data_IF_383607352763
#
_entry.id   IF_383607352763
#
_cell.length_a   1.000
_cell.length_b   1.000
_cell.length_c   1.000
_cell.angle_alpha   90.00
_cell.angle_beta   90.00
_cell.angle_gamma   90.00
#
_symmetry.space_group_name_H-M   'P 1'
#
loop_
_entity.id
_entity.type
_entity.pdbx_description
1 polymer ?
#
# COMPACT_ATOMS: atom_id res chain seq x y z
N UNK A 1 1.17 5.36 0.65
CA UNK A 1 -0.03 6.89 0.91
C UNK A 1 0.17 7.11 2.65
N UNK A 2 0.58 6.31 3.37
CA UNK A 2 1.10 7.02 4.53
C UNK A 2 2.78 8.07 4.59
N UNK A 3 3.44 6.98 4.33
CA UNK A 3 4.68 7.29 4.27
C UNK A 3 5.35 7.84 3.33
N UNK A 4 4.60 8.30 2.18
CA UNK A 4 4.52 8.81 1.15
C UNK A 4 5.84 8.44 0.19
N UNK A 5 5.93 6.72 0.62
CA UNK A 5 6.99 5.26 0.36
C UNK A 5 6.04 5.00 -1.44
N UNK A 6 7.20 5.29 -2.27
CA UNK A 6 6.95 4.55 -3.31
C UNK A 6 5.84 3.37 -3.38
N UNK A 7 4.90 3.64 -4.51
CA UNK A 7 4.02 2.18 -4.82
C UNK A 7 4.12 1.26 -5.84
N UNK A 8 3.95 -0.08 -5.54
CA UNK A 8 3.90 -0.53 -6.88
C UNK A 8 3.88 -2.31 -6.60
N UNK A 9 4.51 -2.95 -7.56
CA UNK A 9 4.93 -4.26 -7.99
C UNK A 9 5.85 -4.94 -7.80
N UNK A 10 5.98 -6.18 -7.42
CA UNK A 10 7.57 -6.44 -7.61
C UNK A 10 7.91 -7.87 -7.59
N UNK A 11 8.30 -8.29 -8.49
CA UNK A 11 8.37 -10.21 -8.64
C UNK A 11 10.15 -10.35 -8.82
N UNK A 12 10.28 -10.70 -7.14
CA UNK A 12 11.72 -11.12 -6.49
C UNK A 12 12.02 -12.80 -6.27
N UNK A 13 12.88 -12.93 -6.05
CA UNK A 13 14.00 -14.10 -6.07
C UNK A 13 13.76 -14.73 -4.45
N UNK A 14 12.87 -15.85 -4.73
CA UNK A 14 12.77 -16.51 -2.77
C UNK A 14 14.06 -16.73 -1.85
N UNK A 15 13.97 -16.10 -0.70
CA UNK A 15 14.88 -16.71 -0.01
C UNK A 15 14.17 -16.78 1.29
N UNK A 16 15.34 -16.93 2.31
CA UNK A 16 14.74 -17.67 3.76
C UNK A 16 14.01 -16.01 4.35
N UNK A 17 14.24 -15.20 4.09
CA UNK A 17 14.02 -13.91 4.48
C UNK A 17 12.61 -13.24 3.94
N UNK A 18 11.86 -12.98 4.63
CA UNK A 18 10.48 -12.25 4.02
C UNK A 18 10.52 -11.30 3.13
N UNK A 19 9.99 -10.91 1.98
CA UNK A 19 10.42 -10.24 0.76
C UNK A 19 11.27 -9.24 0.61
N UNK A 20 12.46 -10.43 0.66
CA UNK A 20 13.68 -9.76 0.86
C UNK A 20 15.15 -10.35 -0.27
N UNK A 21 14.51 -10.95 -1.05
CA UNK A 21 15.29 -11.60 -2.24
C UNK A 21 15.75 -11.04 -3.37
N UNK A 22 16.53 -11.09 -4.44
CA UNK A 22 16.96 -10.09 -5.16
C UNK A 22 15.50 -9.43 -6.48
N UNK A 23 14.99 -8.58 -6.22
CA UNK A 23 14.57 -8.09 -7.45
C UNK A 23 14.48 -8.97 -8.92
N UNK A 24 13.62 -9.47 -9.33
CA UNK A 24 13.91 -9.85 -10.74
C UNK A 24 13.34 -8.33 -11.98
N UNK A 25 12.17 -8.09 -11.55
CA UNK A 25 11.45 -7.26 -12.36
C UNK A 25 10.45 -6.34 -11.05
N UNK A 26 10.19 -5.02 -11.45
CA UNK A 26 9.50 -4.37 -10.60
C UNK A 26 8.68 -3.16 -11.44
N UNK A 27 7.77 -2.23 -11.35
CA UNK A 27 6.71 -1.65 -11.72
C UNK A 27 6.43 -0.74 -10.79
N UNK A 28 6.51 0.42 -10.89
CA UNK A 28 6.16 1.64 -10.09
C UNK A 28 4.34 2.29 -10.43
N UNK A 29 3.60 1.85 -9.37
CA UNK A 29 2.25 2.60 -9.63
C UNK A 29 1.35 4.37 -9.32
N UNK A 30 1.45 5.21 -9.92
CA UNK A 30 1.04 6.45 -9.55
C UNK A 30 0.04 6.31 -8.99
N UNK A 31 0.63 7.16 -7.26
CA UNK A 31 -0.70 7.14 -6.19
C UNK A 31 -1.48 8.95 -6.63
N UNK A 32 -2.54 9.09 -6.31
CA UNK A 32 -3.26 10.21 -6.72
C UNK A 32 -3.59 10.30 -5.41
N UNK A 33 -4.78 11.60 -5.21
CA UNK A 33 -5.84 12.16 -3.93
C UNK A 33 -6.82 11.16 -4.09
N UNK A 34 -7.45 11.00 -5.52
CA UNK A 34 -8.60 9.65 -5.59
C UNK A 34 -8.25 8.95 -4.87
N UNK A 35 -6.97 8.13 -4.60
CA UNK A 35 -6.45 6.84 -4.78
C UNK A 35 -6.81 6.54 -3.17
N UNK A 36 -7.66 5.51 -3.06
CA UNK A 36 -8.07 4.63 -1.91
C UNK A 36 -7.25 3.54 -1.75
N UNK A 37 -7.38 2.94 -0.60
CA UNK A 37 -6.85 1.51 -0.25
C UNK A 37 -7.21 0.80 -1.18
N UNK A 38 -8.71 0.85 -1.75
CA UNK A 38 -9.17 -0.38 -2.37
C UNK A 38 -8.45 0.14 -3.96
N UNK A 39 -8.71 1.25 -4.18
CA UNK A 39 -8.25 1.83 -5.23
C UNK A 39 -7.16 0.96 -6.28
N UNK A 40 -6.21 1.48 -4.84
CA UNK A 40 -4.58 0.67 -5.45
C UNK A 40 -4.09 -0.43 -4.97
N UNK A 41 -5.13 -1.35 -3.74
CA UNK A 41 -5.12 -2.76 -4.03
C UNK A 41 -5.59 -3.25 -5.52
N UNK A 42 -6.72 -2.82 -6.25
CA UNK A 42 -7.42 -3.25 -7.64
C UNK A 42 -5.78 -3.29 -8.73
N UNK A 43 -5.25 -1.82 -8.87
CA UNK A 43 -3.87 -1.41 -9.34
C UNK A 43 -3.12 -1.98 -8.92
N UNK A 44 -2.66 -2.67 -8.28
CA UNK A 44 -1.51 -3.02 -7.87
C UNK A 44 -2.12 -4.84 -8.43
N UNK A 45 -3.11 -5.31 -8.10
CA UNK A 45 -3.42 -6.65 -8.76
C UNK A 45 -3.47 -6.64 -10.31
N UNK A 46 -3.90 -5.50 -10.96
CA UNK A 46 -3.74 -5.57 -12.74
C UNK A 46 -2.29 -5.40 -12.58
N UNK A 47 -1.69 -4.70 -12.53
CA UNK A 47 -0.20 -4.25 -12.90
C UNK A 47 0.71 -5.45 -12.65
N UNK A 48 -0.12 -6.32 -11.56
CA UNK A 48 0.41 -7.52 -11.04
C UNK A 48 0.82 -8.90 -12.00
N UNK A 49 -0.83 -8.74 -12.91
CA UNK A 49 -0.76 -9.50 -13.95
C UNK A 49 0.28 -9.57 -15.18
N UNK A 50 0.15 -7.89 -15.39
CA UNK A 50 0.90 -7.28 -16.66
C UNK A 50 2.12 -7.22 -16.35
N UNK A 51 2.94 -7.27 -15.16
CA UNK A 51 4.02 -7.64 -14.92
C UNK A 51 4.55 -8.67 -15.54
N UNK A 52 3.70 -10.06 -14.55
CA UNK A 52 4.23 -10.98 -14.89
C UNK A 52 3.98 -11.81 -16.31
N UNK A 53 2.90 -11.47 -16.90
CA UNK A 53 2.88 -11.54 -18.56
C UNK A 53 4.26 -10.81 -19.00
N UNK A 54 4.57 -9.94 -19.75
CA UNK A 54 5.61 -8.86 -19.69
C UNK A 54 6.58 -9.90 -19.69
N UNK A 55 7.03 -10.46 -18.27
CA UNK A 55 8.42 -10.73 -17.51
C UNK A 55 8.24 -12.34 -17.95
N UNK A 56 7.05 -13.07 -18.86
CA UNK A 56 6.64 -14.50 -18.68
C UNK A 56 8.21 -15.00 -19.31
N UNK A 57 8.38 -14.48 -20.84
CA UNK A 57 9.26 -14.98 -21.60
C UNK A 57 10.57 -15.16 -21.30
N UNK A 58 10.76 -14.14 -20.38
CA UNK A 58 12.46 -14.08 -19.92
C UNK A 58 12.58 -15.48 -18.79
N UNK A 59 11.11 -15.25 -18.29
CA UNK A 59 11.67 -16.33 -16.96
C UNK A 59 11.83 -17.29 -17.93
N UNK A 60 10.79 -18.24 -19.02
CA UNK A 60 10.70 -19.35 -19.32
C UNK A 60 11.62 -19.81 -19.81
N UNK A 61 13.13 -18.69 -20.09
CA UNK A 61 14.18 -18.53 -20.96
C UNK A 61 15.36 -18.67 -19.90
N UNK A 62 14.44 -19.14 -18.80
CA UNK A 62 15.95 -18.84 -17.24
C UNK A 62 16.67 -17.43 -17.48
N UNK A 63 16.67 -16.55 -17.91
CA UNK A 63 17.07 -15.31 -18.07
C UNK A 63 16.61 -13.88 -17.14
N UNK A 64 16.34 -14.47 -15.26
CA UNK A 64 15.58 -13.68 -14.88
C UNK A 64 16.81 -12.82 -14.07
N UNK A 65 16.32 -11.91 -14.24
CA UNK A 65 17.45 -10.82 -13.31
C UNK A 65 17.64 -11.14 -12.01
N UNK A 66 19.14 -10.62 -11.27
CA UNK A 66 18.90 -10.37 -9.74
C UNK A 66 19.30 -9.00 -9.25
N UNK A 67 18.68 -8.45 -9.14
CA UNK A 67 19.03 -6.92 -8.26
C UNK A 67 18.51 -6.88 -6.97
N UNK A 68 19.82 -6.85 -6.12
CA UNK A 68 19.49 -6.31 -4.81
C UNK A 68 19.14 -4.94 -4.62
N UNK A 69 17.84 -5.64 -3.61
CA UNK A 69 17.25 -4.42 -2.77
C UNK A 69 17.88 -3.50 -2.29
N UNK A 70 17.71 -2.16 -2.09
CA UNK A 70 18.50 -1.44 -1.38
C UNK A 70 18.03 -1.77 0.56
N UNK A 71 18.74 -1.57 1.26
CA UNK A 71 18.48 -1.54 2.76
C UNK A 71 17.49 -0.87 3.47
N UNK A 72 16.96 -0.02 2.93
CA UNK A 72 16.07 0.85 3.22
C UNK A 72 14.50 0.55 3.17
N UNK A 73 14.48 -0.82 2.89
CA UNK A 73 12.37 -1.24 2.61
C UNK A 73 12.25 -1.42 4.39
N UNK A 74 10.74 -0.99 4.28
CA UNK A 74 10.33 -0.95 5.69
C UNK A 74 9.12 -2.78 5.54
N UNK A 75 9.09 -3.46 6.49
CA UNK A 75 8.42 -4.35 6.70
C UNK A 75 6.98 -3.85 7.54
N UNK A 76 6.10 -4.01 7.42
CA UNK A 76 4.39 -3.66 7.59
C UNK A 76 3.66 -4.85 7.98
N UNK A 77 3.54 -5.27 9.28
CA UNK A 77 3.05 -6.43 9.45
C UNK A 77 1.61 -6.25 9.81
N UNK A 78 0.72 -6.79 9.46
CA UNK A 78 -0.44 -6.88 9.86
C UNK A 78 -1.02 -6.35 11.01
N UNK A 79 -0.22 -6.96 12.04
CA UNK A 79 -0.52 -6.12 13.53
C UNK A 79 -0.79 -4.65 13.93
N UNK A 80 0.42 -4.68 13.13
CA UNK A 80 0.57 -2.82 13.04
C UNK A 80 -0.54 -1.71 12.35
N UNK A 81 -1.25 -2.40 11.60
CA UNK A 81 -2.58 -1.64 10.94
C UNK A 81 -3.46 -1.34 11.80
N UNK A 82 -3.95 -2.12 13.15
CA UNK A 82 -4.67 -1.70 13.50
C UNK A 82 -4.48 -0.31 14.56
N UNK A 83 -3.75 -0.37 15.48
CA UNK A 83 -3.23 0.57 16.12
C UNK A 83 -3.08 1.85 14.93
N UNK A 84 -2.53 1.80 13.99
CA UNK A 84 -2.07 3.03 13.16
C UNK A 84 -3.43 3.57 12.74
N UNK A 85 -5.09 3.02 12.78
CA UNK A 85 -6.23 3.35 12.51
C UNK A 85 -7.18 3.81 13.03
N UNK A 86 -6.71 4.10 14.54
CA UNK A 86 -7.02 4.65 15.64
C UNK A 86 -6.98 6.46 15.40
N UNK A 87 -8.05 7.04 15.17
CA UNK A 87 -7.70 8.59 15.42
C UNK A 87 -7.72 8.88 16.48
N UNK A 88 -6.84 9.91 17.02
CA UNK A 88 -6.70 10.36 18.58
C UNK A 88 -7.08 12.05 17.94
N UNK A 89 -8.57 12.10 18.22
CA UNK A 89 -9.15 13.72 18.42
C UNK A 89 -8.35 14.68 18.46
N UNK A 90 -7.54 14.74 19.83
CA UNK A 90 -6.67 15.67 20.61
C UNK A 90 -4.97 16.11 20.11
N UNK A 91 -5.04 14.62 19.56
CA UNK A 91 -3.51 14.74 18.70
C UNK A 91 -3.47 15.36 17.57
N UNK A 92 -1.87 16.39 18.20
CA UNK A 92 -1.49 16.80 16.88
C UNK A 92 -1.43 16.44 15.31
N UNK A 93 -1.98 17.02 14.18
CA UNK A 93 -1.95 16.26 13.16
C UNK A 93 -2.07 17.67 12.14
N UNK A 94 -1.45 16.76 10.83
CA UNK A 94 -1.90 17.76 9.69
C UNK A 94 -3.05 17.50 8.91
N UNK A 95 -3.52 18.14 8.01
CA UNK A 95 -5.02 17.79 7.42
C UNK A 95 -4.54 16.77 6.36
N UNK A 96 -2.92 16.85 6.01
CA UNK A 96 -2.71 15.48 5.19
C UNK A 96 -2.68 14.61 5.54
N UNK A 97 -2.08 14.76 7.14
CA UNK A 97 -1.78 13.02 7.54
C UNK A 97 -2.83 12.83 7.44
N UNK A 98 -3.64 13.26 8.09
CA UNK A 98 -5.53 12.91 8.28
C UNK A 98 -6.11 11.93 7.19
N UNK A 99 -6.20 12.86 6.46
CA UNK A 99 -6.64 12.49 4.67
C UNK A 99 -6.09 11.40 4.05
N UNK A 100 -4.48 10.96 4.19
CA UNK A 100 -3.69 9.96 3.83
C UNK A 100 -4.07 8.53 4.87
N UNK A 101 -4.35 9.56 6.19
CA UNK A 101 -4.96 7.88 6.85
C UNK A 101 -6.02 8.11 6.61
N UNK A 102 -6.69 8.26 6.24
CA UNK A 102 -8.39 8.37 6.08
C UNK A 102 -8.77 7.41 4.77
N UNK A 103 -7.66 7.64 4.09
CA UNK A 103 -8.09 7.33 2.52
C UNK A 103 -7.40 5.70 2.35
N UNK A 104 -6.13 6.12 2.89
CA UNK A 104 -5.47 4.33 3.03
C UNK A 104 -5.88 3.42 3.64
N UNK A 105 -7.19 4.15 4.53
CA UNK A 105 -7.84 2.83 5.37
C UNK A 105 -9.39 2.36 4.85
N UNK A 106 -9.71 3.26 4.06
CA UNK A 106 -11.01 3.25 3.06
C UNK A 106 -10.75 1.58 2.01
N UNK A 107 -11.19 0.71 2.40
CA UNK A 107 -11.67 -0.67 1.61
C UNK A 107 -12.32 -1.27 1.94
N UNK A 108 -13.54 -0.85 1.84
CA UNK A 108 -14.51 -2.22 2.46
C UNK A 108 -14.20 -3.31 1.44
N UNK A 109 -14.67 -4.70 2.30
CA UNK A 109 -15.75 -4.87 3.47
C UNK A 109 -15.02 -4.74 4.47
N UNK A 110 -13.60 -3.92 5.00
CA UNK A 110 -12.24 -4.07 5.87
C UNK A 110 -12.86 -3.25 6.45
N UNK A 111 -12.28 -2.76 8.06
CA UNK A 111 -12.52 -2.43 8.75
C UNK A 111 -11.21 -0.83 8.52
N UNK A 112 -12.21 0.47 8.65
CA UNK A 112 -11.66 1.95 8.60
C UNK A 112 -11.26 2.15 9.56
N UNK A 113 -10.21 3.83 9.03
CA UNK A 113 -10.57 4.40 10.65
C UNK A 113 -11.63 4.24 11.86
N UNK A 114 -11.18 4.47 13.30
CA UNK A 114 -11.97 4.77 13.74
C UNK A 114 -11.66 5.17 15.04
N UNK A 115 -12.28 6.25 15.63
CA UNK A 115 -12.43 7.23 16.50
C UNK A 115 -13.27 7.11 18.27
N UNK A 116 -13.22 7.54 19.31
CA UNK A 116 -13.83 7.62 20.30
C UNK A 116 -14.33 9.12 21.09
N UNK A 117 -15.51 8.92 21.35
CA UNK A 117 -16.11 10.41 21.66
C UNK A 117 -16.82 9.92 22.78
N UNK A 118 -16.71 10.30 24.03
CA UNK A 118 -17.54 9.61 25.16
C UNK A 118 -17.38 8.64 25.07
N UNK A 119 -18.30 7.78 25.32
CA UNK A 119 -18.84 6.23 25.83
C UNK A 119 -18.45 5.48 23.82
N UNK A 120 -19.18 6.72 22.97
CA UNK A 120 -19.58 5.89 21.46
C UNK A 120 -17.78 5.79 20.96
N UNK A 121 -18.11 4.86 19.74
CA UNK A 121 -16.58 4.30 18.89
C UNK A 121 -17.47 4.45 17.30
N UNK A 122 -17.03 4.97 16.87
CA UNK A 122 -17.50 5.82 15.67
C UNK A 122 -16.17 5.45 14.21
N UNK A 123 -17.04 4.59 13.29
CA UNK A 123 -16.02 4.38 12.41
C UNK A 123 -16.07 5.46 11.01
N UNK A 124 -14.69 5.77 10.16
CA UNK A 124 -14.73 6.38 9.16
C UNK A 124 -13.66 6.31 7.84
N UNK A 125 -14.82 6.52 7.17
CA UNK A 125 -14.28 6.53 5.70
C UNK A 125 -14.00 7.91 4.79
N UNK A 126 -13.49 8.01 3.59
CA UNK A 126 -13.62 8.47 2.90
C UNK A 126 -13.58 8.59 1.35
N UNK A 127 -14.05 9.68 0.60
CA UNK A 127 -14.19 9.71 -1.06
C UNK A 127 -13.57 11.33 -1.15
N UNK A 128 -12.62 10.98 -2.49
CA UNK A 128 -11.74 12.27 -2.56
C UNK A 128 -12.02 12.17 -3.98
N UNK A 129 -12.78 13.18 -4.64
CA UNK A 129 -12.64 13.60 -6.25
C UNK A 129 -11.94 14.58 -6.56
N UNK A 130 -11.99 14.54 -7.35
CA UNK A 130 -10.80 15.94 -8.03
C UNK A 130 -11.87 16.58 -9.09
N UNK A 131 -12.15 18.22 -8.39
CA UNK A 131 -12.92 18.57 -8.80
C UNK A 131 -11.63 20.05 -10.33
N UNK A 132 -12.55 19.76 -11.07
CA UNK A 132 -12.15 20.56 -12.03
C UNK A 132 -11.48 22.23 -12.23
#
# INVERSE_FOLDING_TARGET
MVENAPYGVTLHHVNAAIDAGDIAFQREISVSWPDTGETLYQKALTEMVVLFEDALPTIVHGEIPRIPQADTGSLHYRSQLEPASVIDLDAPTTARELLNRLRARTFPPHPGCRFSDGDDVYEVRISIDRLG
#
